data_IF_604535801987
#
_entry.id   IF_604535801987
#
_cell.length_a   1.000
_cell.length_b   1.000
_cell.length_c   1.000
_cell.angle_alpha   90.00
_cell.angle_beta   90.00
_cell.angle_gamma   90.00
#
_symmetry.space_group_name_H-M   'P 1'
#
loop_
_entity.id
_entity.type
_entity.pdbx_description
1 polymer ?
#
# COMPACT_ATOMS: atom_id res chain seq x y z
N UNK A 1 13.59 14.71 0.24
CA UNK A 1 13.90 13.82 0.75
C UNK A 1 13.30 12.48 0.65
N UNK A 2 13.47 11.77 0.32
CA UNK A 2 12.92 10.56 0.00
C UNK A 2 13.74 9.07 0.49
N UNK A 3 13.10 7.98 0.75
CA UNK A 3 13.72 7.34 1.44
C UNK A 3 14.83 6.18 0.25
N UNK A 4 15.62 5.53 0.43
CA UNK A 4 16.50 5.14 -0.36
C UNK A 4 15.78 3.65 -1.09
N UNK A 5 15.24 3.63 0.06
CA UNK A 5 14.81 2.08 -0.46
C UNK A 5 12.82 1.95 -0.38
N UNK A 6 12.34 1.37 -1.04
CA UNK A 6 10.90 1.32 -1.07
C UNK A 6 10.43 -0.22 -1.25
N UNK A 7 9.79 -0.84 -0.24
CA UNK A 7 9.60 -2.05 -0.23
C UNK A 7 8.31 -2.37 -0.66
N UNK A 8 7.07 -2.37 -1.24
CA UNK A 8 6.20 -2.87 -1.87
C UNK A 8 5.45 -3.85 -1.53
N UNK A 9 4.91 -4.53 -0.42
CA UNK A 9 4.57 -5.81 0.41
C UNK A 9 2.56 -6.11 -0.71
N UNK A 10 2.81 -6.53 -1.71
CA UNK A 10 1.89 -7.48 -2.13
C UNK A 10 0.68 -8.34 -1.58
N UNK A 11 -0.28 -8.04 -1.02
CA UNK A 11 -1.06 -9.02 -0.44
C UNK A 11 -2.18 -9.56 -0.56
N UNK A 12 -3.18 -10.24 -0.19
CA UNK A 12 -4.52 -10.43 -0.10
C UNK A 12 -5.04 -10.09 0.99
N UNK A 13 -6.60 -10.01 0.70
CA UNK A 13 -7.27 -9.64 2.98
C UNK A 13 -6.80 -11.10 3.56
N UNK A 14 -6.45 -11.11 4.74
CA UNK A 14 -6.18 -12.02 5.87
C UNK A 14 -5.01 -13.41 5.23
N UNK A 15 -3.88 -12.40 5.04
CA UNK A 15 -2.46 -12.90 5.06
C UNK A 15 -1.66 -12.44 6.04
N UNK A 16 -1.83 -12.07 7.28
CA UNK A 16 -0.48 -11.42 8.09
C UNK A 16 0.04 -10.30 7.73
N UNK A 17 -0.31 -9.73 6.53
CA UNK A 17 0.32 -8.59 6.25
C UNK A 17 0.55 -7.16 6.98
N UNK A 18 -0.45 -6.76 8.02
CA UNK A 18 -0.24 -6.43 9.00
C UNK A 18 0.50 -6.87 10.00
N UNK A 19 0.66 -7.58 10.27
CA UNK A 19 1.53 -8.08 11.09
C UNK A 19 2.86 -8.06 10.93
N UNK A 20 3.08 -7.95 9.70
CA UNK A 20 4.35 -7.87 9.05
C UNK A 20 4.80 -6.09 8.98
N UNK A 21 3.61 -5.67 8.80
CA UNK A 21 3.72 -4.40 8.77
C UNK A 21 4.74 -3.77 9.71
N UNK A 22 3.82 -4.46 10.89
CA UNK A 22 4.14 -3.64 12.29
C UNK A 22 5.70 -4.40 12.46
N UNK A 23 5.67 -5.16 11.63
CA UNK A 23 7.27 -5.96 12.42
C UNK A 23 8.17 -4.95 11.76
N UNK A 24 7.72 -4.33 10.77
CA UNK A 24 9.13 -3.30 10.18
C UNK A 24 8.52 -2.01 10.55
N UNK A 25 7.57 -1.56 11.49
CA UNK A 25 7.57 -0.41 12.14
C UNK A 25 8.62 -0.67 13.38
N UNK A 26 8.90 -1.41 13.90
CA UNK A 26 9.72 -1.37 14.98
C UNK A 26 11.48 -0.88 14.61
N UNK A 27 11.60 -0.57 13.70
CA UNK A 27 13.06 -0.28 12.62
C UNK A 27 12.97 0.93 12.84
N UNK A 28 14.32 1.74 13.49
CA UNK A 28 14.74 3.66 13.41
C UNK A 28 14.52 4.47 12.30
N UNK A 29 14.75 3.01 10.71
CA UNK A 29 14.74 3.71 9.90
C UNK A 29 13.64 3.67 8.52
N UNK A 30 12.78 2.95 9.61
CA UNK A 30 11.31 2.53 8.11
C UNK A 30 10.38 3.56 8.70
N UNK A 31 9.55 3.52 7.90
CA UNK A 31 8.17 4.27 7.63
C UNK A 31 7.32 3.83 7.05
N UNK A 32 6.19 3.24 8.01
CA UNK A 32 5.55 2.34 7.36
C UNK A 32 4.05 3.23 7.04
N UNK A 33 3.48 2.71 5.91
CA UNK A 33 2.21 3.19 5.67
C UNK A 33 0.89 1.96 4.93
N UNK A 34 0.26 1.64 5.65
CA UNK A 34 -0.67 0.87 5.51
C UNK A 34 -2.06 1.23 4.38
N UNK A 35 -1.88 0.64 3.16
CA UNK A 35 -3.31 0.42 2.26
C UNK A 35 -2.88 2.33 1.62
N UNK A 36 -1.98 2.72 1.12
CA UNK A 36 -2.25 4.15 0.63
C UNK A 36 -2.98 4.53 -0.42
N UNK A 37 -3.22 3.18 -1.64
CA UNK A 37 -4.28 3.12 -2.34
C UNK A 37 -5.13 3.52 -2.16
N UNK A 38 -5.92 2.63 -1.06
CA UNK A 38 -7.03 2.54 -1.00
C UNK A 38 -8.34 3.40 -1.13
N UNK A 39 -8.11 4.89 -0.68
CA UNK A 39 -8.73 5.75 -0.93
C UNK A 39 -8.96 6.18 -2.69
N UNK A 40 -8.45 6.04 -3.10
CA UNK A 40 -7.93 6.42 -5.03
C UNK A 40 -8.70 5.61 -5.12
N UNK A 41 -8.58 4.28 -5.27
CA UNK A 41 -9.24 2.95 -5.79
C UNK A 41 -11.39 3.28 -4.91
N UNK A 42 -11.34 3.60 -3.50
CA UNK A 42 -12.69 3.57 -3.04
C UNK A 42 -13.45 4.72 -3.89
N UNK A 43 -12.76 5.69 -4.28
CA UNK A 43 -13.16 6.84 -4.78
C UNK A 43 -14.18 6.24 -6.35
N UNK A 44 -13.15 5.22 -6.99
CA UNK A 44 -13.44 4.99 -8.23
C UNK A 44 -14.74 3.85 -8.20
N UNK A 45 -14.89 3.19 -6.80
CA UNK A 45 -15.76 2.45 -6.96
C UNK A 45 -17.11 2.13 -6.03
N UNK A 46 -17.85 3.08 -6.82
CA UNK A 46 -18.92 4.18 -5.67
C UNK A 46 -20.14 2.86 -5.46
N UNK A 47 -19.93 1.77 -6.03
CA UNK A 47 -20.88 0.32 -5.81
C UNK A 47 -20.30 -0.13 -4.30
N UNK A 48 -19.18 -0.01 -3.89
CA UNK A 48 -18.29 -0.37 -2.47
C UNK A 48 -19.26 0.10 -1.53
N UNK A 49 -19.90 -0.42 -0.41
CA UNK A 49 -20.09 0.28 0.31
C UNK A 49 -18.99 0.37 1.96
N UNK A 50 -19.01 1.00 2.35
CA UNK A 50 -17.74 0.57 3.45
C UNK A 50 -18.32 2.21 4.87
N UNK A 51 -18.06 1.65 5.96
CA UNK A 51 -18.53 2.29 7.02
C UNK A 51 -17.24 3.93 7.03
N UNK A 52 -18.06 4.55 7.07
CA UNK A 52 -17.19 6.24 7.05
C UNK A 52 -16.53 6.38 6.14
N UNK A 53 -17.38 6.04 4.64
CA UNK A 53 -16.98 6.15 3.39
C UNK A 53 -16.73 7.53 3.08
N UNK A 54 -17.71 8.44 3.08
CA UNK A 54 -17.19 9.87 2.74
C UNK A 54 -16.51 10.80 3.70
N UNK A 55 -16.35 10.45 5.41
CA UNK A 55 -15.37 10.96 5.95
C UNK A 55 -13.61 10.66 5.33
N UNK A 56 -13.78 9.38 4.92
CA UNK A 56 -12.14 8.56 4.41
C UNK A 56 -11.86 9.19 2.91
N UNK A 57 -12.91 9.85 2.08
CA UNK A 57 -12.81 10.15 0.94
C UNK A 57 -12.60 11.20 0.94
N UNK A 58 -12.99 12.23 1.96
CA UNK A 58 -13.02 14.11 2.36
C UNK A 58 -11.39 14.20 3.02
N UNK A 59 -11.24 13.38 3.67
CA UNK A 59 -10.00 13.52 4.66
C UNK A 59 -8.33 13.01 3.72
N UNK A 60 -8.86 12.46 2.19
CA UNK A 60 -7.65 11.82 1.57
C UNK A 60 -7.68 12.28 0.49
N UNK A 61 -6.16 11.91 0.17
CA UNK A 61 -5.94 12.11 -1.26
C UNK A 61 -6.54 11.27 -2.49
N UNK A 62 -7.40 11.74 -3.52
CA UNK A 62 -8.03 10.57 -4.04
C UNK A 62 -7.65 10.41 -5.67
N UNK A 63 -6.57 11.38 -5.79
CA UNK A 63 -5.97 11.07 -7.24
C UNK A 63 -4.51 10.19 -7.37
N UNK A 64 -4.84 9.07 -7.55
CA UNK A 64 -3.67 7.73 -7.77
C UNK A 64 -2.48 8.32 -8.02
N UNK A 65 -2.28 9.31 -9.01
CA UNK A 65 -1.16 9.62 -9.70
C UNK A 65 -0.63 10.98 -8.51
N UNK A 66 -0.87 11.23 -7.79
CA UNK A 66 -0.56 12.67 -6.83
C UNK A 66 -0.21 11.64 -5.55
N UNK A 67 -0.83 10.58 -4.78
CA UNK A 67 0.03 9.59 -3.56
C UNK A 67 0.99 8.80 -4.26
N UNK A 68 0.93 8.87 -5.46
CA UNK A 68 1.79 7.58 -5.91
C UNK A 68 3.49 8.49 -6.12
N UNK A 69 3.18 10.08 -6.50
CA UNK A 69 4.08 11.03 -6.59
C UNK A 69 4.74 11.47 -5.21
N UNK A 70 3.85 11.45 -3.74
CA UNK A 70 4.08 11.83 -2.71
C UNK A 70 4.55 10.54 -1.84
N UNK A 71 3.89 9.75 -2.19
CA UNK A 71 4.86 7.95 -1.81
C UNK A 71 6.58 8.24 -2.09
N UNK A 72 6.68 8.43 -3.72
CA UNK A 72 8.19 8.53 -4.26
C UNK A 72 9.09 9.55 -3.72
N UNK A 73 8.30 10.62 -2.87
CA UNK A 73 9.24 11.21 -1.87
C UNK A 73 9.28 11.34 -0.53
N UNK A 74 8.54 10.09 -0.16
CA UNK A 74 8.29 10.16 1.04
C UNK A 74 9.20 9.26 2.21
N UNK A 75 9.56 9.57 3.22
CA UNK A 75 10.74 8.21 4.19
C UNK A 75 11.28 9.49 4.45
N UNK A 76 12.30 8.47 5.45
CA UNK A 76 12.87 8.89 6.13
C UNK A 76 14.36 8.95 5.01
N UNK A 77 15.12 10.18 4.79
CA UNK A 77 16.37 10.17 4.15
C UNK A 77 17.14 9.06 4.30
N UNK A 78 17.73 8.47 3.06
CA UNK A 78 18.77 7.29 3.24
C UNK A 78 17.96 6.13 4.23
N UNK A 79 16.69 5.70 4.62
CA UNK A 79 15.82 4.88 5.40
C UNK A 79 15.08 4.00 4.24
N UNK A 80 13.99 3.62 4.84
CA UNK A 80 13.15 2.48 4.26
C UNK A 80 11.54 3.14 4.15
N UNK A 81 10.93 3.24 3.05
CA UNK A 81 9.64 3.45 3.12
C UNK A 81 8.85 1.93 2.84
N UNK A 82 8.02 1.63 3.56
CA UNK A 82 7.49 0.14 4.03
C UNK A 82 6.30 0.28 3.21
N UNK A 83 5.53 -0.14 2.70
CA UNK A 83 4.18 0.26 2.08
C UNK A 83 3.77 -1.30 1.93
N UNK A 84 2.57 -1.14 2.25
CA UNK A 84 1.51 -2.46 1.93
C UNK A 84 0.59 -2.22 1.84
N UNK A 85 0.16 -3.06 0.96
CA UNK A 85 -1.43 -2.87 -0.05
C UNK A 85 -1.65 -4.42 -0.72
N UNK A 86 -3.03 -4.14 -0.75
CA UNK A 86 -4.33 -5.16 -1.64
C UNK A 86 -3.97 -4.82 -3.16
N UNK A 87 -3.32 -6.03 -3.40
CA UNK A 87 -3.26 -5.93 -4.70
C UNK A 87 -4.78 -5.77 -5.89
N UNK A 88 -5.42 -5.74 -5.66
CA UNK A 88 -6.77 -5.07 -6.45
C UNK A 88 -6.90 -3.06 -6.51
N UNK A 89 -6.11 -2.95 -5.32
CA UNK A 89 -6.45 -1.38 -5.42
C UNK A 89 -5.22 -0.22 -6.44
N UNK A 90 -4.34 -1.54 -7.04
CA UNK A 90 -3.88 -0.73 -8.24
C UNK A 90 -4.78 -1.16 -9.60
N UNK A 91 -5.32 -1.89 -9.80
CA UNK A 91 -6.21 -2.06 -10.93
C UNK A 91 -6.19 -0.85 -12.36
N UNK A 92 -6.83 0.03 -11.02
CA UNK A 92 -7.35 1.17 -12.14
C UNK A 92 -6.23 2.44 -11.66
N UNK A 93 -5.14 2.11 -11.62
CA UNK A 93 -3.90 2.74 -11.36
C UNK A 93 -3.48 3.09 -12.69
N UNK A 94 -2.89 4.51 -12.94
CA UNK A 94 -2.50 4.92 -14.35
C UNK A 94 -1.37 4.86 -14.48
N UNK A 95 -0.25 5.31 -13.14
CA UNK A 95 0.67 5.69 -12.92
C UNK A 95 1.56 4.65 -12.36
N UNK A 96 1.98 3.64 -13.13
CA UNK A 96 3.12 2.77 -13.60
C UNK A 96 4.33 2.64 -11.92
N UNK A 97 4.44 4.32 -11.89
CA UNK A 97 6.26 4.76 -11.43
C UNK A 97 6.40 4.11 -10.05
N UNK A 98 5.39 3.73 -9.15
CA UNK A 98 5.35 3.20 -7.91
C UNK A 98 5.58 1.02 -8.09
N UNK A 99 5.64 1.05 -9.58
CA UNK A 99 5.46 -0.37 -9.73
C UNK A 99 7.29 -0.54 -10.50
N UNK A 100 7.90 0.71 -11.16
CA UNK A 100 9.07 0.52 -11.75
C UNK A 100 9.96 1.17 -11.17
N UNK A 101 9.74 2.08 -10.50
CA UNK A 101 10.97 2.85 -10.08
C UNK A 101 11.96 1.91 -9.28
N UNK A 102 13.33 2.07 -9.95
CA UNK A 102 14.32 1.68 -9.56
C UNK A 102 14.83 1.56 -7.49
N UNK A 103 14.12 1.90 -7.13
CA UNK A 103 14.27 2.02 -5.40
C UNK A 103 13.49 1.21 -5.09
N UNK A 104 12.70 0.43 -5.65
CA UNK A 104 11.35 -0.26 -5.37
C UNK A 104 11.61 -1.68 -5.45
N UNK A 105 11.62 -2.70 -4.10
CA UNK A 105 11.42 -3.96 -4.33
C UNK A 105 10.25 -4.31 -3.54
N UNK A 106 9.89 -5.43 -4.44
CA UNK A 106 8.35 -5.89 -4.14
C UNK A 106 8.72 -7.33 -3.34
N UNK A 107 7.56 -7.59 -2.47
CA UNK A 107 7.38 -8.46 -2.02
C UNK A 107 6.12 -9.27 -1.98
N UNK A 108 5.67 -10.46 -2.15
CA UNK A 108 4.39 -11.30 -2.05
C UNK A 108 4.32 -11.86 -1.16
N UNK A 109 3.32 -11.47 -0.32
CA UNK A 109 2.51 -12.41 0.60
C UNK A 109 1.51 -13.68 0.18
N UNK A 110 2.06 -15.06 0.31
CA UNK A 110 0.70 -15.43 0.07
C UNK A 110 0.47 -16.95 0.67
N UNK A 111 -1.15 -17.32 0.82
CA UNK A 111 -0.88 -18.48 1.35
C UNK A 111 -0.94 -19.74 1.03
N UNK A 112 -0.14 -20.74 1.46
CA UNK A 112 0.03 -21.50 0.95
C UNK A 112 -1.10 -23.11 1.45
N UNK A 113 -1.52 -22.91 2.51
CA UNK A 113 -2.66 -23.53 2.66
C UNK A 113 -4.20 -23.62 2.16
N UNK A 114 -4.10 -24.04 1.02
CA UNK A 114 -5.48 -24.53 0.33
C UNK A 114 -6.77 -24.67 1.17
N UNK A 115 -6.28 -25.67 2.13
CA UNK A 115 -7.62 -26.09 2.68
C UNK A 115 -8.00 -25.15 3.31
N UNK A 116 -7.61 -24.15 3.79
CA UNK A 116 -8.38 -22.97 4.76
C UNK A 116 -8.78 -22.20 3.54
N UNK A 117 -9.10 -22.05 2.34
CA UNK A 117 -9.65 -21.26 2.08
C UNK A 117 -10.58 -21.76 0.88
N UNK A 118 -11.36 -22.91 1.11
CA UNK A 118 -12.53 -23.99 0.89
C UNK A 118 -13.12 -23.24 1.79
N UNK A 119 -13.16 -22.87 2.98
CA UNK A 119 -14.20 -22.18 4.06
C UNK A 119 -14.73 -21.17 3.58
#
# INVERSE_FOLDING_TARGET
>A
MAASVIINLWSAPRCCSTALMYSFAQRSDTTVMDEPLYASWLAKHPECARPYREELLRASELDGRKVVASLLSLGPEGGVLFLKHIGKFIEDLEDTDLVTNSRCVHVFLVRNRVEKVSL
#
